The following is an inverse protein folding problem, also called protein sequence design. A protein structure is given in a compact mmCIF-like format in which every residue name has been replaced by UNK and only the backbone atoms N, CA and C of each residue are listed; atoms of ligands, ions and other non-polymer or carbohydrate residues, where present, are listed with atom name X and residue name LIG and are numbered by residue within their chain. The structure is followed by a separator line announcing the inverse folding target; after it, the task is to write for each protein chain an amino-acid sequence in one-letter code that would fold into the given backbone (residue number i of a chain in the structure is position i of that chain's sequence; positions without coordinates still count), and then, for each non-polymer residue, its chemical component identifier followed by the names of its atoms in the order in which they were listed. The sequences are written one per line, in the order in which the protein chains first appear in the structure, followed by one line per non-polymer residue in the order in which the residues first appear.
data_IF_984062385733
#
_entry.id   IF_984062385733
#
_cell.length_a   1.000
_cell.length_b   1.000
_cell.length_c   1.000
_cell.angle_alpha   90.00
_cell.angle_beta   90.00
_cell.angle_gamma   90.00
#
_symmetry.space_group_name_H-M   'P 1'
#
loop_
_entity.id
_entity.type
_entity.pdbx_description
1 polymer ?
#
# COMPACT_ATOMS: atom_id res chain seq x y z
N UNK A 1 -9.21 -11.12 -14.68
CA UNK A 1 -10.55 -11.22 -13.91
C UNK A 1 -11.62 -12.00 -15.09
N UNK A 2 -12.19 -12.88 -15.16
CA UNK A 2 -13.12 -13.14 -16.53
C UNK A 2 -13.20 -12.10 -17.67
N UNK A 3 -13.15 -12.41 -18.56
CA UNK A 3 -13.51 -11.29 -19.90
C UNK A 3 -14.96 -10.83 -19.68
N UNK A 4 -15.90 -10.99 -18.75
CA UNK A 4 -16.94 -10.91 -18.87
C UNK A 4 -17.37 -10.75 -17.52
N UNK A 5 -17.00 -9.76 -16.50
CA UNK A 5 -17.61 -9.85 -14.77
C UNK A 5 -18.64 -8.43 -14.98
N UNK A 6 -18.42 -7.57 -16.19
CA UNK A 6 -19.15 -6.46 -16.08
C UNK A 6 -20.17 -6.62 -16.99
N UNK A 7 -20.59 -8.02 -18.11
CA UNK A 7 -21.45 -8.21 -18.00
C UNK A 7 -22.71 -8.70 -16.89
N UNK A 8 -22.10 -9.14 -15.71
CA UNK A 8 -22.65 -9.72 -14.68
C UNK A 8 -23.74 -8.56 -13.36
N UNK A 9 -22.39 -7.40 -13.95
CA UNK A 9 -22.72 -6.15 -12.79
C UNK A 9 -24.46 -6.01 -12.86
N UNK A 10 -24.79 -5.93 -11.25
CA UNK A 10 -25.94 -6.06 -11.79
C UNK A 10 -26.32 -4.59 -9.66
N UNK A 11 -26.79 -3.28 -10.33
CA UNK A 11 -27.12 -2.31 -8.95
C UNK A 11 -27.43 -3.02 -7.74
N UNK A 12 -27.01 -2.52 -6.33
CA UNK A 12 -27.89 -2.92 -5.02
C UNK A 12 -27.51 -2.12 -4.22
N UNK A 13 -28.07 -1.78 -3.14
CA UNK A 13 -28.85 -1.03 -2.28
C UNK A 13 -27.65 -1.28 -1.01
N UNK A 14 -26.64 -2.07 -1.35
CA UNK A 14 -25.35 -2.73 -0.55
C UNK A 14 -24.68 -2.07 -0.31
N UNK A 15 -23.75 -2.07 1.07
CA UNK A 15 -22.23 -1.41 1.23
C UNK A 15 -21.44 -2.68 1.92
N UNK A 16 -20.40 -2.65 1.22
CA UNK A 16 -19.39 -3.63 1.19
C UNK A 16 -18.56 -2.93 2.33
N UNK A 17 -17.70 -3.47 3.51
CA UNK A 17 -16.47 -2.87 4.11
C UNK A 17 -15.42 -4.06 4.15
N UNK A 18 -14.26 -3.47 3.53
CA UNK A 18 -12.85 -3.71 3.47
C UNK A 18 -12.08 -3.41 4.53
N UNK A 19 -11.68 -4.04 5.81
CA UNK A 19 -10.47 -3.81 7.04
C UNK A 19 -9.60 -4.14 6.57
N UNK A 20 -8.55 -3.70 6.09
CA UNK A 20 -6.91 -4.43 5.72
C UNK A 20 -6.09 -4.36 6.98
N UNK A 21 -5.70 -4.87 7.94
CA UNK A 21 -4.50 -4.39 9.11
C UNK A 21 -3.38 -4.71 8.16
N UNK A 22 -2.58 -4.30 7.89
CA UNK A 22 -1.29 -3.81 6.76
C UNK A 22 -0.30 -4.83 7.84
N UNK A 23 0.40 -5.58 7.31
CA UNK A 23 1.20 -6.57 7.73
C UNK A 23 0.63 -7.69 8.67
N UNK A 24 -0.63 -7.49 8.81
CA UNK A 24 -1.40 -9.18 9.35
C UNK A 24 -0.84 -10.27 9.78
N UNK A 25 -0.50 -10.68 8.54
CA UNK A 25 0.06 -12.06 8.65
C UNK A 25 1.21 -12.31 9.04
N UNK A 26 1.48 -13.46 10.00
CA UNK A 26 2.35 -14.00 10.86
C UNK A 26 2.65 -15.34 10.47
N UNK A 27 3.03 -16.59 11.48
CA UNK A 27 3.40 -17.86 11.42
C UNK A 27 3.89 -18.03 12.92
N UNK A 28 2.85 -18.87 13.98
CA UNK A 28 3.67 -19.64 14.91
C UNK A 28 4.95 -20.67 14.61
N UNK A 29 5.79 -20.01 15.61
CA UNK A 29 7.08 -21.14 15.76
C UNK A 29 6.91 -22.43 16.55
N UNK A 30 7.76 -22.83 16.59
CA UNK A 30 7.72 -24.12 17.95
C UNK A 30 7.26 -24.25 19.35
N UNK A 31 6.92 -22.82 19.80
CA UNK A 31 6.98 -22.26 21.01
C UNK A 31 5.88 -20.97 21.32
N UNK A 32 5.49 -20.86 20.27
CA UNK A 32 4.66 -19.86 20.27
C UNK A 32 3.35 -19.78 18.79
N UNK A 33 2.10 -19.14 19.55
CA UNK A 33 1.26 -19.26 17.89
C UNK A 33 1.91 -17.61 17.36
N UNK A 34 1.33 -17.57 16.09
CA UNK A 34 1.75 -16.00 15.50
C UNK A 34 1.22 -15.07 16.12
N UNK A 35 1.41 -13.30 15.76
CA UNK A 35 0.94 -12.50 16.85
C UNK A 35 -0.94 -11.89 16.63
N UNK A 36 -1.26 -12.84 15.20
CA UNK A 36 -3.18 -12.82 15.65
C UNK A 36 -3.23 -13.85 16.16
N UNK A 37 -2.68 -15.05 16.12
CA UNK A 37 -3.01 -16.25 17.09
C UNK A 37 -3.02 -16.29 18.71
N UNK A 38 -2.26 -15.41 19.08
CA UNK A 38 -1.98 -14.55 20.56
C UNK A 38 -2.25 -13.30 20.57
N UNK A 39 -2.98 -12.66 19.98
CA UNK A 39 -3.68 -11.43 20.21
C UNK A 39 -5.27 -11.87 20.67
N UNK A 40 -5.86 -11.50 21.93
CA UNK A 40 -7.01 -11.63 22.12
C UNK A 40 -8.05 -10.47 21.38
N UNK A 41 -9.10 -11.15 20.49
CA UNK A 41 -9.53 -10.42 19.28
C UNK A 41 -10.90 -11.33 19.57
N UNK A 42 -11.63 -11.03 20.36
CA UNK A 42 -13.56 -11.82 20.66
C UNK A 42 -14.58 -11.25 19.97
N UNK A 43 -14.13 -10.15 19.46
CA UNK A 43 -14.97 -9.60 17.98
C UNK A 43 -14.80 -10.35 16.78
N UNK A 44 -13.60 -10.44 16.31
CA UNK A 44 -13.19 -11.28 15.18
C UNK A 44 -13.48 -12.75 15.05
N UNK A 45 -13.31 -13.58 16.15
CA UNK A 45 -13.65 -14.56 16.74
C UNK A 45 -15.13 -14.86 16.63
N UNK A 46 -15.68 -14.03 17.20
CA UNK A 46 -17.49 -13.59 16.55
C UNK A 46 -17.60 -13.81 15.26
N UNK A 47 -16.90 -13.10 14.65
CA UNK A 47 -17.25 -12.58 13.67
C UNK A 47 -17.04 -14.32 12.14
N UNK A 48 -15.46 -14.54 12.70
CA UNK A 48 -15.29 -16.19 12.18
C UNK A 48 -16.31 -17.23 12.36
N UNK A 49 -16.67 -17.24 13.35
CA UNK A 49 -17.63 -18.05 13.98
C UNK A 49 -19.04 -17.70 13.74
N UNK A 50 -19.75 -16.99 12.83
CA UNK A 50 -20.68 -16.54 12.13
C UNK A 50 -20.39 -16.50 10.45
N UNK A 51 -19.09 -16.59 10.11
CA UNK A 51 -18.65 -16.11 8.58
C UNK A 51 -17.86 -17.23 8.44
N UNK A 52 -17.31 -16.84 7.35
CA UNK A 52 -16.14 -18.16 6.01
C UNK A 52 -14.90 -17.28 6.52
N UNK A 53 -14.08 -18.38 6.57
CA UNK A 53 -12.28 -17.51 6.86
C UNK A 53 -11.46 -18.38 5.45
N UNK A 54 -10.63 -17.73 5.56
CA UNK A 54 -9.82 -18.39 4.32
C UNK A 54 -8.35 -17.88 4.51
N UNK A 55 -7.53 -18.22 3.65
CA UNK A 55 -5.99 -17.78 3.20
C UNK A 55 -5.83 -17.01 1.75
N UNK A 56 -5.34 -15.65 2.32
CA UNK A 56 -5.23 -14.78 0.73
C UNK A 56 -3.38 -15.15 0.41
N UNK A 57 -3.29 -15.55 -0.55
CA UNK A 57 -2.75 -14.85 -1.67
C UNK A 57 -2.07 -13.48 -2.57
N UNK A 58 -1.52 -12.25 -1.80
CA UNK A 58 -1.56 -11.30 -1.66
C UNK A 58 -1.30 -11.15 -3.31
N UNK A 59 0.16 -11.46 -3.73
CA UNK A 59 0.67 -11.59 -4.80
C UNK A 59 0.38 -12.35 -5.77
N UNK A 60 1.10 -13.70 -4.95
CA UNK A 60 1.52 -14.80 -5.54
C UNK A 60 1.87 -16.00 -4.72
N UNK A 61 1.85 -17.30 -4.59
CA UNK A 61 2.77 -18.04 -4.18
C UNK A 61 3.95 -18.44 -4.21
N UNK A 62 4.39 -18.09 -2.51
CA UNK A 62 5.72 -17.51 -2.36
C UNK A 62 6.42 -16.67 -2.61
N UNK A 63 5.77 -15.35 -3.50
CA UNK A 63 6.59 -13.78 -3.45
C UNK A 63 6.12 -13.02 -2.58
N UNK A 64 7.28 -13.23 -2.12
CA UNK A 64 7.11 -11.88 -0.86
C UNK A 64 6.81 -10.22 -1.24
N UNK A 65 5.35 -9.93 -0.97
CA UNK A 65 4.23 -9.05 -1.80
C UNK A 65 5.39 -7.69 -1.15
N UNK A 66 5.13 -6.64 -2.17
CA UNK A 66 4.90 -5.02 -1.71
C UNK A 66 3.89 -4.62 -1.06
N UNK A 67 3.46 -3.61 -0.69
CA UNK A 67 2.68 -3.24 -0.08
C UNK A 67 1.11 -2.54 -1.72
N UNK A 68 1.61 -1.64 -1.86
CA UNK A 68 1.26 -1.40 -3.62
C UNK A 68 0.93 -2.29 -4.47
N UNK A 69 1.38 -3.75 -4.52
CA UNK A 69 1.26 -4.54 -5.51
C UNK A 69 0.06 -5.35 -4.86
N UNK A 70 0.37 -6.03 -3.31
CA UNK A 70 -0.82 -6.71 -2.57
C UNK A 70 -2.52 -5.93 -2.26
N UNK A 71 -2.18 -4.85 -2.20
CA UNK A 71 -3.54 -3.57 -2.30
C UNK A 71 -4.24 -3.77 -3.87
N UNK A 72 -3.15 -3.63 -4.48
CA UNK A 72 -4.25 -3.69 -6.04
C UNK A 72 -5.01 -5.67 -6.26
N UNK A 73 -4.49 -6.67 -5.50
CA UNK A 73 -4.31 -7.56 -5.48
C UNK A 73 -5.88 -7.72 -4.30
N UNK A 74 -6.05 -6.77 -3.41
CA UNK A 74 -7.24 -6.90 -2.68
C UNK A 74 -8.25 -6.02 -2.98
N UNK A 75 -7.95 -5.06 -4.10
CA UNK A 75 -8.94 -4.40 -4.87
C UNK A 75 -9.43 -4.66 -6.17
N UNK A 76 -8.94 -6.41 -6.27
CA UNK A 76 -9.16 -7.04 -8.00
C UNK A 76 -8.45 -6.71 -8.89
N UNK A 77 -7.13 -5.78 -9.01
CA UNK A 77 -6.53 -6.35 -9.94
C UNK A 77 -5.50 -6.65 -9.81
N UNK A 78 -5.20 -7.36 -10.81
CA UNK A 78 -3.87 -8.08 -11.23
C UNK A 78 -2.70 -7.85 -10.87
N UNK A 79 -2.14 -7.84 -9.75
CA UNK A 79 -0.65 -6.99 -9.24
C UNK A 79 0.54 -7.44 -10.67
N UNK A 80 0.59 -8.36 -11.55
CA UNK A 80 1.32 -8.65 -12.75
C UNK A 80 0.72 -8.01 -13.71
N UNK A 81 -0.48 -7.47 -14.19
CA UNK A 81 -0.93 -6.68 -14.62
C UNK A 81 -0.54 -5.32 -15.04
N UNK A 82 -1.33 -5.20 -13.83
CA UNK A 82 -0.75 -3.13 -13.28
C UNK A 82 0.43 -3.18 -11.86
N UNK A 83 1.78 -2.64 -12.95
CA UNK A 83 2.70 -2.53 -12.31
C UNK A 83 3.03 -1.33 -11.76
N UNK A 84 2.84 -1.18 -10.70
CA UNK A 84 2.86 0.62 -10.11
C UNK A 84 4.56 0.78 -9.81
N UNK A 85 5.15 1.54 -9.80
CA UNK A 85 6.38 2.29 -9.20
C UNK A 85 6.07 2.82 -8.14
N UNK A 86 7.46 3.27 -6.90
CA UNK A 86 6.99 3.86 -6.25
C UNK A 86 6.78 5.39 -6.46
N UNK A 87 7.15 5.80 -7.43
CA UNK A 87 7.12 7.38 -7.90
C UNK A 87 5.88 7.49 -8.17
N UNK A 88 5.14 6.79 -9.14
CA UNK A 88 3.69 7.15 -9.47
C UNK A 88 2.63 6.91 -7.45
N UNK A 89 3.33 5.62 -7.07
CA UNK A 89 2.35 5.52 -5.56
C UNK A 89 2.42 6.95 -5.07
N UNK A 90 4.16 7.30 -4.65
CA UNK A 90 4.19 8.36 -3.91
C UNK A 90 3.36 10.07 -4.54
N UNK A 91 3.42 10.02 -5.55
CA UNK A 91 2.83 11.25 -6.59
C UNK A 91 1.55 11.16 -6.08
N UNK A 92 0.44 10.23 -6.29
CA UNK A 92 -1.12 10.29 -5.81
C UNK A 92 -0.91 9.90 -4.80
N UNK A 93 -0.27 9.84 -3.68
CA UNK A 93 0.04 9.73 -2.24
C UNK A 93 0.14 11.52 -1.46
N UNK A 94 0.90 12.35 -1.79
CA UNK A 94 1.29 13.46 -2.27
C UNK A 94 0.21 14.47 -2.76
N UNK A 95 -0.78 13.75 -3.56
CA UNK A 95 -1.73 14.84 -4.55
C UNK A 95 -1.18 15.57 -5.76
N UNK A 96 0.27 15.41 -6.29
CA UNK A 96 1.04 15.26 -7.12
C UNK A 96 0.47 14.88 -8.59
N UNK A 97 0.00 15.55 -9.73
CA UNK A 97 -0.73 14.98 -10.77
C UNK A 97 0.55 15.15 -11.72
N UNK A 98 1.03 13.35 -12.12
CA UNK A 98 1.36 13.53 -12.86
C UNK A 98 0.87 12.95 -14.19
N UNK A 99 1.25 13.85 -15.19
CA UNK A 99 1.12 13.91 -16.92
C UNK A 99 1.63 12.78 -17.43
N UNK A 100 0.94 12.07 -18.62
CA UNK A 100 1.81 11.95 -19.54
C UNK A 100 3.12 11.99 -20.37
N UNK A 101 4.09 11.20 -20.15
CA UNK A 101 5.50 11.82 -19.86
C UNK A 101 6.40 11.81 -18.92
N UNK A 102 5.62 12.46 -17.94
CA UNK A 102 6.57 12.70 -16.39
C UNK A 102 6.85 11.49 -16.11
N UNK A 103 8.37 11.46 -15.88
CA UNK A 103 8.99 10.84 -14.60
C UNK A 103 8.89 11.43 -13.47
N UNK A 104 8.53 10.20 -12.62
CA UNK A 104 8.07 9.87 -10.88
C UNK A 104 9.36 9.17 -10.12
N UNK A 105 9.83 9.33 -9.13
CA UNK A 105 10.96 8.38 -8.59
C UNK A 105 10.33 8.43 -7.10
N UNK A 106 10.86 8.18 -6.26
CA UNK A 106 10.61 8.14 -4.70
C UNK A 106 12.15 8.18 -4.47
N UNK A 107 12.45 9.44 -3.52
CA UNK A 107 13.89 9.23 -3.27
C UNK A 107 14.19 9.22 -1.64
N UNK A 108 15.17 8.67 -1.31
CA UNK A 108 15.78 8.68 -0.38
C UNK A 108 16.79 9.88 0.12
N UNK A 109 16.58 10.92 1.05
CA UNK A 109 17.51 11.58 1.91
C UNK A 109 18.05 10.42 2.79
N UNK A 110 19.86 10.85 1.96
CA UNK A 110 20.86 9.78 2.43
C UNK A 110 22.20 10.33 2.99
N UNK A 111 23.32 10.09 3.45
CA UNK A 111 24.04 10.45 3.60
C UNK A 111 25.16 9.80 2.89
N UNK A 112 26.37 10.28 2.39
CA UNK A 112 27.75 10.33 1.65
C UNK A 112 29.00 11.14 2.88
N UNK A 113 29.65 9.79 2.75
CA UNK A 113 31.05 9.95 3.50
C UNK A 113 31.83 10.87 2.61
N UNK A 114 33.15 11.43 2.58
CA UNK A 114 34.47 12.06 1.86
C UNK A 114 34.84 11.37 0.41
N UNK A 115 34.34 9.90 0.39
CA UNK A 115 34.53 9.53 -0.64
C UNK A 115 33.18 8.58 -1.56
N UNK A 116 32.48 9.61 -1.36
CA UNK A 116 31.06 9.08 -1.52
C UNK A 116 30.42 8.02 -1.68
N UNK A 117 30.64 7.26 -0.34
CA UNK A 117 29.79 6.12 -0.13
C UNK A 117 28.84 6.76 0.47
N UNK A 118 28.20 5.68 0.53
CA UNK A 118 26.54 5.76 1.53
C UNK A 118 27.13 4.81 2.76
N UNK A 119 26.95 6.15 4.02
CA UNK A 119 27.27 5.68 4.87
C UNK A 119 25.78 5.16 5.96
N UNK A 120 24.33 5.88 5.51
CA UNK A 120 23.42 6.13 5.92
C UNK A 120 22.31 6.43 4.88
N UNK A 121 21.57 5.26 4.77
CA UNK A 121 20.72 5.21 3.10
C UNK A 121 19.17 6.16 3.79
N UNK A 122 18.93 6.43 5.08
CA UNK A 122 17.52 7.23 5.46
C UNK A 122 18.15 8.46 6.53
N UNK A 123 19.47 8.91 6.40
CA UNK A 123 19.95 10.37 6.72
C UNK A 123 19.67 10.12 8.46
N UNK A 124 19.70 9.62 8.89
CA UNK A 124 19.77 9.34 10.69
C UNK A 124 17.96 9.16 10.55
N UNK A 125 16.91 9.21 9.82
CA UNK A 125 15.83 9.54 9.75
C UNK A 125 15.35 11.32 10.33
N UNK A 126 15.91 11.86 9.27
CA UNK A 126 15.67 12.83 9.88
C UNK A 126 13.93 13.59 10.10
N UNK A 127 14.07 14.75 11.12
CA UNK A 127 12.85 15.51 11.32
C UNK A 127 11.91 15.45 10.21
N UNK A 128 10.52 15.79 9.98
CA UNK A 128 10.35 16.27 9.31
C UNK A 128 10.71 17.74 8.71
N UNK A 129 10.67 18.49 9.44
CA UNK A 129 11.41 20.02 9.30
C UNK A 129 12.71 20.27 8.53
N UNK A 130 13.66 19.38 9.38
CA UNK A 130 15.44 18.78 8.14
C UNK A 130 14.94 18.56 7.20
N UNK A 131 13.69 17.46 7.12
CA UNK A 131 13.21 16.90 5.60
C UNK A 131 12.92 18.14 4.74
N UNK A 132 12.27 18.81 4.70
CA UNK A 132 11.34 19.95 4.13
C UNK A 132 12.57 20.99 4.23
N UNK A 133 13.74 21.52 4.66
CA UNK A 133 14.78 22.18 4.53
C UNK A 133 15.63 21.76 3.75
N UNK A 134 15.95 20.56 3.34
CA UNK A 134 16.43 19.90 2.31
C UNK A 134 16.07 19.87 0.97
N UNK A 135 14.75 19.62 1.30
CA UNK A 135 13.67 20.10 -0.39
C UNK A 135 13.93 21.22 -0.66
N UNK A 136 13.48 22.37 0.28
CA UNK A 136 13.74 24.31 -0.20
C UNK A 136 15.14 24.02 -0.90
N UNK A 137 16.32 23.52 -0.11
CA UNK A 137 17.48 23.55 -1.08
C UNK A 137 17.54 22.87 -2.32
N UNK A 138 17.00 21.66 -2.52
CA UNK A 138 17.22 21.25 -3.61
C UNK A 138 15.94 22.30 -4.86
N UNK A 139 14.73 22.45 -4.21
CA UNK A 139 13.72 23.44 -5.09
C UNK A 139 14.88 24.66 -5.50
N UNK A 140 15.15 25.29 -4.88
CA UNK A 140 16.51 26.56 -5.39
C UNK A 140 17.88 26.15 -5.78
N UNK A 141 18.47 24.79 -5.88
CA UNK A 141 19.43 24.39 -6.10
C UNK A 141 19.66 23.50 -7.55
N UNK A 142 18.50 22.80 -7.93
CA UNK A 142 18.26 22.22 -9.19
C UNK A 142 17.74 22.63 -10.47
N UNK A 143 18.43 22.95 -11.15
CA UNK A 143 17.64 23.70 -12.62
C UNK A 143 18.10 23.12 -13.57
N UNK A 144 17.90 22.10 -14.32
CA UNK A 144 18.22 21.22 -15.58
C UNK A 144 17.25 21.85 -17.04
N UNK A 145 17.84 21.74 -17.79
CA UNK A 145 17.30 22.73 -19.04
C UNK A 145 16.48 22.21 -19.92
N UNK A 146 15.23 22.61 -20.32
CA UNK A 146 13.90 21.75 -20.35
C UNK A 146 13.72 21.06 -19.84
N UNK A 147 13.59 20.63 -18.36
CA UNK A 147 12.96 20.08 -17.61
C UNK A 147 12.87 20.62 -16.23
N UNK A 148 11.14 20.71 -16.02
CA UNK A 148 10.46 20.69 -15.03
C UNK A 148 10.76 19.45 -14.03
N UNK A 149 11.56 20.13 -12.42
CA UNK A 149 11.65 19.29 -11.60
C UNK A 149 11.01 19.70 -10.62
N UNK A 150 10.02 19.13 -9.83
CA UNK A 150 9.77 18.91 -8.47
C UNK A 150 9.86 17.94 -7.53
N UNK A 151 10.26 18.84 -6.64
CA UNK A 151 10.45 17.86 -5.26
C UNK A 151 9.56 18.22 -4.26
N UNK A 152 8.98 17.10 -3.51
CA UNK A 152 7.88 16.81 -2.53
C UNK A 152 8.31 16.33 -1.44
N UNK A 153 7.99 16.74 -0.36
CA UNK A 153 8.83 15.67 1.19
C UNK A 153 7.10 14.90 1.12
N UNK A 154 7.76 13.83 1.03
CA UNK A 154 6.74 12.74 1.50
C UNK A 154 6.41 12.11 3.63
N UNK A 155 8.07 11.89 3.90
CA UNK A 155 8.01 11.59 4.93
C UNK A 155 9.31 11.61 5.31
N UNK A 156 9.58 11.61 6.46
CA UNK A 156 11.27 11.67 7.44
C UNK A 156 12.19 11.71 6.28
N UNK A 157 12.65 10.76 5.79
CA UNK A 157 14.28 10.87 4.94
C UNK A 157 13.62 11.17 3.32
N UNK A 158 11.94 10.93 3.28
CA UNK A 158 11.45 10.07 1.76
C UNK A 158 10.98 11.39 0.81
N UNK A 159 11.30 11.53 -0.10
CA UNK A 159 11.02 12.99 -1.28
C UNK A 159 10.36 11.91 -2.76
N UNK A 160 9.51 12.91 -3.26
CA UNK A 160 8.87 12.52 -4.31
C UNK A 160 10.04 13.43 -5.27
N UNK A 161 10.76 13.03 -6.35
CA UNK A 161 11.06 14.08 -7.24
C UNK A 161 9.79 13.59 -8.96
N UNK A 162 9.48 14.19 -9.26
CA UNK A 162 9.01 14.54 -10.89
C UNK A 162 9.92 15.60 -11.65
N UNK A 163 10.06 14.56 -12.63
CA UNK A 163 10.63 15.17 -13.80
C UNK A 163 9.49 15.28 -14.50
N UNK A 164 9.44 16.64 -15.51
CA UNK A 164 8.53 17.09 -16.65
C UNK A 164 9.50 17.32 -17.78
N UNK A 165 8.79 16.94 -18.99
CA UNK A 165 10.35 17.37 -19.86
C UNK A 165 9.54 16.31 -21.26
N UNK A 166 10.11 16.85 -22.45
CA UNK A 166 10.01 15.90 -23.60
C UNK A 166 11.19 14.65 -23.59
N UNK A 167 10.17 13.64 -23.88
CA UNK A 167 11.31 12.73 -24.30
C UNK A 167 11.58 11.68 -23.33
N UNK A 168 10.97 11.65 -22.07
CA UNK A 168 11.40 11.26 -21.13
C UNK A 168 10.63 9.97 -20.76
N UNK A 169 11.22 8.61 -20.18
CA UNK A 169 10.88 7.57 -20.17
C UNK A 169 11.16 6.92 -18.82
N UNK A 170 10.32 6.28 -17.98
CA UNK A 170 10.72 5.73 -16.63
C UNK A 170 11.57 4.34 -16.92
N UNK A 171 11.86 3.95 -17.95
CA UNK A 171 12.35 3.08 -17.65
C UNK A 171 13.98 2.63 -17.14
N UNK A 172 13.89 3.24 -16.63
CA UNK A 172 15.41 3.56 -15.93
C UNK A 172 15.83 2.17 -14.73
N UNK A 173 16.85 2.07 -14.01
CA UNK A 173 17.45 1.38 -13.16
C UNK A 173 17.80 2.36 -11.60
N UNK A 174 17.55 1.78 -10.79
CA UNK A 174 17.03 2.70 -9.25
C UNK A 174 18.89 3.06 -9.15
N UNK A 175 19.10 4.04 -8.84
CA UNK A 175 20.11 4.36 -7.86
C UNK A 175 21.02 4.62 -6.15
N UNK A 176 19.54 3.72 -5.60
CA UNK A 176 20.09 3.16 -4.63
C UNK A 176 20.87 1.97 -4.61
N UNK A 177 22.13 1.67 -3.80
CA UNK A 177 22.32 0.43 -4.26
C UNK A 177 21.98 -0.47 -2.70
N UNK A 178 21.15 0.03 -2.45
CA UNK A 178 20.34 -0.88 -0.98
C UNK A 178 21.06 -1.56 0.20
N UNK A 179 22.83 -0.86 0.06
CA UNK A 179 23.71 -1.16 0.69
C UNK A 179 24.39 -0.22 1.51
N UNK A 180 24.81 -0.32 2.65
CA UNK A 180 25.82 0.93 2.72
C UNK A 180 27.13 0.35 2.58
N UNK A 181 28.30 1.29 2.43
CA UNK A 181 29.71 0.89 2.54
C UNK A 181 29.88 1.52 0.89
N UNK A 182 29.01 1.80 -0.45
CA UNK A 182 29.38 1.42 -1.59
C UNK A 182 28.87 2.54 -1.67
N UNK A 183 29.28 3.15 -3.53
CA UNK A 183 28.83 4.31 -4.14
C UNK A 183 27.54 4.33 -4.45
N UNK A 184 26.00 5.25 -4.83
CA UNK A 184 25.42 4.98 -5.20
C UNK A 184 25.18 4.72 -6.43
N UNK A 185 24.55 4.00 -7.35
CA UNK A 185 24.40 3.43 -8.63
C UNK A 185 24.23 4.58 -9.53
N UNK A 186 24.84 4.78 -10.69
CA UNK A 186 24.51 5.68 -11.70
C UNK A 186 22.93 4.64 -12.58
N UNK A 187 22.06 5.67 -12.65
CA UNK A 187 20.92 5.22 -13.28
C UNK A 187 21.38 5.34 -14.98
N UNK A 188 20.80 3.75 -15.42
CA UNK A 188 21.25 3.60 -16.39
C UNK A 188 19.53 3.43 -17.41
N UNK A 189 19.43 3.46 -18.37
CA UNK A 189 18.20 3.15 -19.12
C UNK A 189 18.17 1.86 -19.47
N UNK A 190 16.97 1.18 -19.25
CA UNK A 190 16.83 -0.33 -19.66
C UNK A 190 16.29 -0.29 -20.97
N UNK A 191 15.59 0.97 -21.69
CA UNK A 191 15.31 0.46 -22.97
C UNK A 191 16.04 2.01 -24.10
N UNK A 192 16.28 2.25 -24.85
CA UNK A 192 16.74 3.40 -25.59
C UNK A 192 16.14 4.30 -25.60
N UNK A 193 14.55 4.26 -25.27
CA UNK A 193 13.59 5.85 -25.17
C UNK A 193 14.48 6.53 -23.89
N UNK A 194 14.77 5.68 -22.76
CA UNK A 194 15.07 6.29 -21.74
C UNK A 194 16.78 6.66 -21.46
N UNK A 195 17.66 6.91 -22.67
CA UNK A 195 18.83 7.13 -22.63
C UNK A 195 18.64 8.82 -22.08
N UNK A 196 17.73 9.66 -22.32
CA UNK A 196 17.56 11.11 -22.27
C UNK A 196 17.35 10.78 -20.84
N UNK A 197 16.41 9.98 -20.46
CA UNK A 197 16.16 10.21 -19.00
C UNK A 197 17.18 9.93 -17.85
N UNK A 198 17.92 9.38 -18.14
CA UNK A 198 18.80 9.03 -17.40
C UNK A 198 20.02 10.14 -17.62
N UNK A 199 20.43 10.43 -18.39
CA UNK A 199 21.29 11.67 -18.79
C UNK A 199 20.53 12.93 -17.60
N UNK A 200 19.65 13.25 -17.81
CA UNK A 200 18.64 14.00 -16.91
C UNK A 200 18.72 13.51 -15.16
N UNK A 201 18.68 12.50 -14.95
CA UNK A 201 18.59 11.50 -13.98
C UNK A 201 20.26 11.59 -13.32
N UNK A 202 21.49 11.60 -14.09
CA UNK A 202 22.85 12.11 -13.89
C UNK A 202 23.34 13.71 -13.51
N UNK A 203 22.56 13.89 -14.11
CA UNK A 203 22.52 16.17 -13.70
C UNK A 203 21.39 16.08 -12.18
N UNK A 204 20.34 15.41 -12.30
CA UNK A 204 20.05 15.83 -11.42
C UNK A 204 21.13 15.36 -9.95
N UNK A 205 21.46 14.33 -9.98
CA UNK A 205 22.06 13.47 -9.47
C UNK A 205 23.33 14.99 -8.70
N UNK A 206 23.72 15.19 -9.78
CA UNK A 206 25.02 16.45 -9.58
C UNK A 206 24.81 17.28 -8.81
N UNK A 207 23.56 18.01 -9.58
CA UNK A 207 23.17 19.56 -8.59
C UNK A 207 22.59 19.29 -7.05
N UNK A 208 21.77 18.18 -7.01
CA UNK A 208 21.45 17.80 -5.46
C UNK A 208 22.27 17.50 -4.58
N UNK A 209 23.76 16.88 -4.86
CA UNK A 209 24.65 17.24 -4.42
C UNK A 209 25.46 18.32 -3.81
N UNK A 210 24.95 19.23 -5.02
CA UNK A 210 25.79 20.38 -4.82
C UNK A 210 24.79 21.54 -4.02
N UNK A 211 23.58 21.26 -4.27
CA UNK A 211 22.56 22.19 -3.80
C UNK A 211 22.57 21.74 -1.96
N UNK A 212 23.10 20.03 -1.76
CA UNK A 212 22.60 19.76 -0.34
C UNK A 212 24.31 19.72 0.23
N UNK A 213 25.24 20.11 -0.05
CA UNK A 213 26.65 20.04 0.29
C UNK A 213 27.16 20.51 1.50
N UNK A 214 26.77 21.78 2.16
CA UNK A 214 26.15 21.74 3.64
C UNK A 214 25.54 21.48 3.96
N UNK A 215 24.51 20.04 3.90
CA UNK A 215 23.83 19.47 4.60
C UNK A 215 24.60 18.03 5.60
N UNK A 216 24.49 18.31 6.76
CA UNK A 216 25.53 17.39 7.68
C UNK A 216 25.40 15.86 7.44
N UNK A 217 23.71 15.94 7.18
CA UNK A 217 23.45 14.00 7.26
C UNK A 217 23.08 13.70 5.99
N UNK A 218 21.95 14.90 5.23
CA UNK A 218 20.87 14.72 4.01
C UNK A 218 21.72 15.17 2.90
N UNK A 219 22.67 14.60 2.59
CA UNK A 219 23.76 15.45 1.10
C UNK A 219 23.62 14.67 0.01
N UNK A 220 22.94 13.66 0.00
CA UNK A 220 22.30 13.07 -1.52
C UNK A 220 21.04 12.66 -1.51
N UNK A 221 20.36 12.03 -2.60
CA UNK A 221 19.24 11.60 -3.17
C UNK A 221 19.73 10.14 -3.62
N UNK A 222 18.79 9.33 -3.18
CA UNK A 222 19.02 8.04 -3.75
C UNK A 222 17.77 7.88 -4.21
N UNK A 223 17.43 7.82 -5.51
CA UNK A 223 16.55 7.41 -6.54
C UNK A 223 15.76 6.10 -6.46
N UNK A 224 14.58 5.82 -6.35
CA UNK A 224 14.02 4.30 -6.94
C UNK A 224 12.63 4.32 -7.28
N UNK A 225 12.65 3.18 -7.80
CA UNK A 225 11.25 2.68 -8.41
C UNK A 225 10.64 3.97 -9.44
N UNK A 226 11.43 4.31 -10.07
CA UNK A 226 10.93 5.12 -11.30
C UNK A 226 9.56 4.69 -12.03
N UNK A 227 8.86 5.59 -12.27
CA UNK A 227 7.35 5.13 -13.09
C UNK A 227 7.10 6.79 -13.66
N UNK A 228 5.84 6.78 -14.36
CA UNK A 228 5.47 7.63 -15.11
C UNK A 228 3.35 7.20 -14.73
N UNK A 229 2.80 8.50 -15.49
CA UNK A 229 1.31 8.61 -15.03
C UNK A 229 0.58 6.84 -15.32
N UNK A 230 -0.08 6.62 -14.69
CA UNK A 230 -0.42 5.40 -15.00
C UNK A 230 -2.29 5.38 -14.84
N UNK A 231 -2.92 5.34 -15.93
CA UNK A 231 -4.28 4.70 -16.18
C UNK A 231 -4.59 3.70 -15.95
N UNK A 232 -5.11 2.97 -14.35
CA UNK A 232 -5.86 2.15 -14.27
C UNK A 232 -7.16 2.55 -14.24
N UNK A 233 -8.08 1.39 -14.48
CA UNK A 233 -9.37 1.53 -14.35
C UNK A 233 -10.25 1.40 -12.88
N UNK A 234 -10.79 2.68 -12.97
CA UNK A 234 -11.69 2.96 -11.65
C UNK A 234 -12.31 1.71 -11.23
N UNK A 235 -12.70 1.72 -9.88
CA UNK A 235 -13.46 0.73 -9.52
C UNK A 235 -14.90 1.16 -9.62
N UNK A 236 -15.04 2.41 -9.83
CA UNK A 236 -16.46 2.40 -10.90
C UNK A 236 -16.75 1.69 -12.55
N UNK A 237 -15.59 1.84 -12.97
CA UNK A 237 -15.56 1.40 -14.83
C UNK A 237 -15.60 -0.28 -14.55
N UNK A 238 -14.93 -0.65 -13.32
CA UNK A 238 -14.59 -2.46 -13.14
C UNK A 238 -15.58 -3.12 -12.80
N UNK A 239 -16.21 -2.19 -11.45
CA UNK A 239 -17.14 -3.42 -10.73
C UNK A 239 -19.12 -2.72 -10.22
N UNK A 240 -18.82 -0.68 -10.96
CA UNK A 240 -20.41 -0.46 -10.25
C UNK A 240 -20.60 0.22 -9.18
N UNK A 241 -18.84 0.56 -8.51
CA UNK A 241 -18.96 0.67 -7.33
C UNK A 241 -18.45 2.37 -6.68
N UNK A 242 -19.63 3.05 -6.21
CA UNK A 242 -18.80 4.25 -5.58
C UNK A 242 -18.26 4.38 -4.43
N UNK A 243 -16.65 4.13 -4.44
CA UNK A 243 -15.79 3.28 -3.17
C UNK A 243 -15.30 4.92 -2.34
N UNK A 244 -15.28 4.59 -1.03
CA UNK A 244 -14.29 5.54 -0.18
C UNK A 244 -13.34 4.80 0.06
N UNK A 245 -12.54 5.37 0.86
CA UNK A 245 -10.87 4.84 1.40
C UNK A 245 -10.65 5.77 2.59
N UNK A 246 -10.32 5.32 3.88
CA UNK A 246 -9.90 6.35 5.20
C UNK A 246 -8.38 5.11 5.28
N UNK A 247 -7.33 5.92 5.12
CA UNK A 247 -6.35 5.85 5.51
C UNK A 247 -5.02 6.66 5.68
N UNK A 248 -4.29 6.80 6.72
CA UNK A 248 -3.93 7.65 7.41
C UNK A 248 -2.37 7.69 6.80
N UNK A 249 -1.64 6.70 5.76
CA UNK A 249 -0.26 7.04 5.68
C UNK A 249 -0.60 7.16 3.91
N UNK A 250 0.00 8.10 3.56
CA UNK A 250 0.30 8.60 2.06
C UNK A 250 0.24 7.31 1.24
N UNK A 251 1.02 6.78 1.07
CA UNK A 251 1.22 5.70 -0.04
C UNK A 251 -0.23 5.11 -0.38
N UNK A 252 -1.13 4.39 0.36
CA UNK A 252 -2.46 4.08 0.97
C UNK A 252 -3.51 5.01 0.20
N UNK A 253 -3.33 6.38 0.70
CA UNK A 253 -4.10 7.42 0.23
C UNK A 253 -3.63 7.43 -1.37
N UNK A 254 -3.20 7.51 -2.00
CA UNK A 254 -2.41 7.64 -3.25
C UNK A 254 -2.58 6.36 -3.66
N UNK A 255 -2.56 5.26 -3.67
CA UNK A 255 -3.29 3.89 -4.08
C UNK A 255 -4.91 3.79 -4.28
N UNK A 256 -5.47 4.20 -3.32
CA UNK A 256 -7.06 4.45 -3.63
C UNK A 256 -7.45 5.29 -4.55
N UNK A 257 -6.83 6.31 -4.52
CA UNK A 257 -7.07 7.92 -5.56
C UNK A 257 -7.03 6.90 -7.27
N UNK A 258 -5.35 6.26 -6.96
CA UNK A 258 -5.45 5.67 -8.79
C UNK A 258 -6.52 4.42 -8.71
N UNK A 259 -6.75 3.75 -8.06
CA UNK A 259 -8.33 3.31 -8.10
C UNK A 259 -9.59 3.74 -8.13
N UNK A 260 -9.68 5.35 -8.25
CA UNK A 260 -11.04 6.31 -8.04
C UNK A 260 -11.85 6.43 -6.83
N UNK A 261 -11.17 5.81 -5.98
CA UNK A 261 -11.41 5.99 -4.03
C UNK A 261 -11.57 7.52 -4.03
N UNK A 262 -12.68 8.01 -3.56
CA UNK A 262 -12.66 9.03 -2.81
C UNK A 262 -11.98 9.22 -1.16
N UNK A 263 -11.00 9.69 -1.24
CA UNK A 263 -10.09 9.65 0.14
C UNK A 263 -10.49 10.42 1.54
N UNK A 264 -10.62 10.16 2.04
CA UNK A 264 -11.32 10.57 2.97
C UNK A 264 -10.48 11.36 4.48
N UNK A 265 -11.02 12.25 4.94
CA UNK A 265 -9.89 12.71 6.21
C UNK A 265 -9.24 13.49 5.98
N UNK A 266 -8.25 14.00 6.43
CA UNK A 266 -7.22 13.34 7.34
C UNK A 266 -7.45 12.59 8.91
N UNK A 267 -7.41 11.28 9.49
CA UNK A 267 -7.81 11.10 10.26
C UNK A 267 -6.25 10.81 11.53
N UNK A 268 -6.33 10.91 12.42
CA UNK A 268 -5.28 11.40 13.63
C UNK A 268 -4.97 9.63 13.97
N UNK A 269 -5.93 8.66 13.88
CA UNK A 269 -6.23 7.34 14.94
C UNK A 269 -7.05 6.79 14.32
N UNK A 270 -7.46 5.42 14.40
CA UNK A 270 -8.22 4.32 14.19
C UNK A 270 -9.50 4.69 14.59
N UNK A 271 -10.51 5.39 15.91
CA UNK A 271 -11.43 5.93 16.28
C UNK A 271 -11.62 7.11 15.17
N UNK A 272 -10.96 8.21 14.68
CA UNK A 272 -11.22 9.21 13.61
C UNK A 272 -11.21 8.46 13.07
N UNK A 273 -10.69 7.48 12.18
CA UNK A 273 -10.98 6.25 11.38
C UNK A 273 -12.46 5.77 10.90
N UNK A 274 -12.81 5.70 12.29
CA UNK A 274 -14.40 4.98 12.42
C UNK A 274 -15.35 6.14 12.21
N UNK A 275 -15.04 7.01 12.62
CA UNK A 275 -15.81 8.16 12.81
C UNK A 275 -16.24 8.99 11.30
N UNK A 276 -14.67 9.21 10.77
CA UNK A 276 -15.07 9.87 8.84
C UNK A 276 -15.97 8.62 7.99
N UNK A 277 -15.83 7.07 8.69
CA UNK A 277 -16.58 6.12 7.84
C UNK A 277 -18.48 6.63 8.46
N UNK A 278 -18.05 6.56 9.42
CA UNK A 278 -19.63 6.51 9.91
C UNK A 278 -20.39 7.86 9.17
N UNK A 279 -19.35 9.24 9.37
CA UNK A 279 -20.25 10.08 9.22
C UNK A 279 -20.64 10.15 7.18
N UNK A 280 -19.59 8.94 6.48
CA UNK A 280 -19.56 9.29 4.86
C UNK A 280 -20.67 8.31 4.53
N UNK A 281 -20.86 7.04 5.47
CA UNK A 281 -21.69 5.57 5.44
C UNK A 281 -22.55 5.81 4.32
N UNK A 282 -23.35 6.45 4.18
CA UNK A 282 -24.77 6.66 3.29
C UNK A 282 -24.11 7.09 1.55
N UNK A 283 -22.82 7.73 1.35
CA UNK A 283 -22.83 8.50 0.19
C UNK A 283 -21.68 7.66 -0.34
N UNK A 284 -21.41 6.15 -0.01
CA UNK A 284 -20.55 5.31 -1.05
C UNK A 284 -21.21 4.14 -0.37
N UNK A 285 -20.49 3.11 -1.62
CA UNK A 285 -21.37 1.80 -1.36
C UNK A 285 -20.28 0.86 -1.15
N UNK A 286 -18.89 1.16 -1.50
CA UNK A 286 -17.58 0.36 -1.00
C UNK A 286 -17.01 1.04 0.28
N UNK A 287 -16.31 0.23 0.92
CA UNK A 287 -14.95 1.43 2.06
C UNK A 287 -14.13 0.22 2.34
N UNK A 288 -12.95 1.12 2.03
CA UNK A 288 -11.68 0.71 2.43
C UNK A 288 -11.15 1.37 4.05
N UNK A 289 -11.06 0.68 4.91
CA UNK A 289 -10.20 0.79 6.23
C UNK A 289 -9.04 0.14 6.23
N UNK A 290 -8.26 1.58 6.60
CA UNK A 290 -6.46 1.23 6.27
C UNK A 290 -6.28 0.95 8.28
N UNK A 291 -5.34 -0.10 7.88
CA UNK A 291 -5.08 0.20 10.01
C UNK A 291 -3.27 -0.31 9.70
N UNK A 292 -2.14 0.66 9.81
CA UNK A 292 -1.05 0.66 10.10
C UNK A 292 -0.10 -0.44 11.15
N UNK A 293 -0.91 -0.35 12.13
CA UNK A 293 -0.02 -0.30 13.40
C UNK A 293 0.30 -1.74 13.09
N UNK A 294 -0.18 -2.79 12.89
CA UNK A 294 0.65 -4.05 12.58
C UNK A 294 2.02 -4.40 11.79
N UNK A 295 1.77 -3.52 10.98
CA UNK A 295 3.35 -3.70 10.06
C UNK A 295 4.15 -2.80 10.38
N UNK A 296 4.24 -1.55 11.23
CA UNK A 296 4.90 -1.07 11.73
C UNK A 296 5.40 -2.05 13.08
N UNK A 297 4.93 -2.33 13.85
CA UNK A 297 5.63 -3.26 15.07
C UNK A 297 6.31 -4.45 14.72
N UNK A 298 5.49 -5.53 12.81
CA UNK A 298 5.87 -6.10 12.76
C UNK A 298 7.49 -5.60 12.02
N UNK A 299 8.07 -4.51 11.13
CA UNK A 299 9.32 -4.18 10.76
C UNK A 299 9.89 -3.58 11.82
N UNK A 300 9.30 -3.69 13.09
CA UNK A 300 10.27 -2.75 14.50
C UNK A 300 11.12 -4.50 15.03
N UNK A 301 10.18 -5.51 14.58
CA UNK A 301 10.44 -6.76 15.75
C UNK A 301 9.95 -6.73 16.54
N UNK A 302 8.68 -6.11 17.20
CA UNK A 302 8.26 -6.17 18.31
C UNK A 302 6.45 -6.63 18.11
N UNK A 303 6.95 -8.07 18.41
CA UNK A 303 5.73 -8.83 18.34
C UNK A 303 4.66 -8.45 19.77
N UNK A 304 4.94 -8.07 20.91
CA UNK A 304 4.05 -7.51 21.61
C UNK A 304 3.20 -5.89 21.22
N UNK A 305 4.53 -5.07 20.55
CA UNK A 305 3.40 -4.50 19.69
C UNK A 305 2.25 -4.28 18.77
N UNK A 306 2.99 -5.50 17.88
CA UNK A 306 1.58 -5.90 17.29
C UNK A 306 0.68 -6.57 17.58
N UNK A 307 0.79 -7.47 18.48
CA UNK A 307 -0.68 -8.14 19.26
C UNK A 307 -1.18 -7.13 19.99
N UNK A 308 -0.87 -5.74 20.52
CA UNK A 308 -2.03 -4.47 20.67
C UNK A 308 -2.38 -3.75 19.44
N UNK A 309 -1.72 -3.56 18.72
CA UNK A 309 -1.70 -3.07 17.34
C UNK A 309 -3.48 -4.21 16.56
N UNK A 310 -3.21 -5.38 16.75
CA UNK A 310 -4.21 -6.36 16.59
C UNK A 310 -5.15 -5.74 17.15
N UNK A 311 -5.50 -6.28 18.31
CA UNK A 311 -6.04 -5.93 19.65
C UNK A 311 -7.52 -4.41 19.13
N UNK A 312 -6.31 -3.73 18.95
CA UNK A 312 -7.14 -2.54 19.08
C UNK A 312 -8.47 -1.92 17.70
N UNK A 313 -7.65 -2.97 16.50
CA UNK A 313 -8.52 -2.96 15.49
C UNK A 313 -9.96 -3.73 15.93
N UNK A 314 -9.47 -5.35 16.64
CA UNK A 314 -10.59 -5.76 17.00
C UNK A 314 -12.24 -4.94 18.17
N UNK A 315 -11.17 -3.87 19.05
CA UNK A 315 -11.89 -3.20 19.97
C UNK A 315 -12.90 -1.93 19.01
N UNK A 316 -13.04 -1.46 17.95
CA UNK A 316 -13.59 -0.85 17.15
C UNK A 316 -14.40 -1.31 16.16
N UNK A 317 -14.29 -3.15 16.09
CA UNK A 317 -15.14 -3.75 15.16
C UNK A 317 -16.53 -3.75 15.44
N UNK A 318 -16.90 -4.00 17.20
CA UNK A 318 -18.32 -3.26 17.32
C UNK A 318 -19.04 -2.17 16.81
N UNK A 319 -18.15 -1.16 16.07
CA UNK A 319 -18.90 0.16 15.99
C UNK A 319 -18.94 0.11 14.22
N UNK A 320 -17.91 -0.20 14.12
CA UNK A 320 -18.00 -0.92 12.29
C UNK A 320 -19.13 -1.33 12.12
N UNK A 321 -19.40 -2.74 12.71
CA UNK A 321 -20.32 -3.86 12.89
C UNK A 321 -21.68 -2.92 12.98
N UNK A 322 -22.32 -1.78 13.81
CA UNK A 322 -22.93 -0.84 14.03
C UNK A 322 -23.70 0.05 12.95
N UNK A 323 -22.39 0.03 11.43
CA UNK A 323 -22.73 0.68 10.80
C UNK A 323 -24.06 -0.23 9.51
N UNK A 324 -23.73 -1.63 10.42
CA UNK A 324 -25.03 -2.22 9.16
C UNK A 324 -24.41 -2.62 7.69
N UNK A 325 -23.14 -2.98 7.78
CA UNK A 325 -23.16 -3.12 6.20
C UNK A 325 -23.14 -4.59 5.84
N UNK A 326 -23.10 -4.86 4.64
CA UNK A 326 -23.55 -6.42 4.20
C UNK A 326 -22.88 -7.51 3.80
N UNK A 327 -21.70 -6.37 3.69
CA UNK A 327 -20.64 -7.62 3.95
C UNK A 327 -19.26 -6.61 4.26
N UNK A 328 -18.39 -7.66 5.40
CA UNK A 328 -17.05 -6.82 5.90
C UNK A 328 -16.56 -8.23 5.44
N UNK A 329 -15.19 -7.74 5.20
CA UNK A 329 -13.72 -8.15 5.02
C UNK A 329 -12.61 -8.21 6.00
N UNK A 330 -12.04 -8.82 6.73
CA UNK A 330 -10.99 -8.60 7.50
C UNK A 330 -9.64 -9.27 7.25
N UNK A 331 -8.88 -8.50 6.64
CA UNK A 331 -7.36 -9.40 6.36
C UNK A 331 -6.31 -8.26 6.34
N UNK A 332 -5.41 -9.10 5.69
CA UNK A 332 -4.27 -7.86 5.54
C UNK A 332 -3.68 -8.04 4.02
N UNK A 333 -2.39 -7.09 3.55
CA UNK A 333 -2.04 -7.53 2.01
C UNK A 333 -0.77 -7.68 2.18
N UNK A 334 -0.20 -7.95 3.34
CA UNK A 334 1.12 -9.18 3.38
C UNK A 334 1.61 -9.49 4.77
N UNK A 335 2.08 -10.31 4.90
CA UNK A 335 2.57 -11.04 6.66
C UNK A 335 3.88 -9.93 6.32
N UNK A 336 4.05 -9.81 7.79
CA UNK A 336 5.07 -8.87 8.69
C UNK A 336 5.50 -9.32 9.89
N UNK A 337 5.76 -10.58 10.14
CA UNK A 337 5.95 -11.43 11.13
C UNK A 337 7.30 -10.88 11.81
N UNK A 338 7.28 -10.60 13.09
CA UNK A 338 7.89 -9.75 13.75
C UNK A 338 9.68 -10.92 14.23
N UNK A 339 9.16 -11.65 14.14
CA UNK A 339 10.85 -12.89 14.12
C UNK A 339 11.43 -12.33 12.73
N UNK A 340 10.64 -11.67 11.59
CA UNK A 340 11.66 -11.26 10.61
C UNK A 340 11.92 -10.27 10.12
N UNK A 341 11.46 -9.03 11.24
CA UNK A 341 11.35 -7.68 11.19
C UNK A 341 11.36 -7.40 8.97
N UNK A 342 10.69 -8.27 8.46
CA UNK A 342 10.40 -7.97 7.08
C UNK A 342 9.09 -8.35 6.76
N UNK A 343 8.76 -7.87 5.74
CA UNK A 343 7.66 -8.75 4.84
C UNK A 343 8.14 -10.27 4.50
N UNK A 344 7.33 -10.99 4.39
CA UNK A 344 7.44 -12.55 4.08
C UNK A 344 6.22 -12.93 3.25
N UNK A 345 6.68 -13.86 2.62
CA UNK A 345 5.68 -14.72 1.53
C UNK A 345 4.36 -15.56 1.75
N UNK A 346 4.65 -15.35 3.62
CA UNK A 346 3.10 -15.90 3.49
C UNK A 346 1.82 -15.68 3.41
N UNK A 347 1.03 -16.79 3.52
CA UNK A 347 -0.38 -16.18 2.79
C UNK A 347 -1.16 -15.31 4.22
N UNK A 348 -2.37 -15.04 4.03
CA UNK A 348 -2.62 -14.12 4.88
C UNK A 348 -4.19 -14.55 5.07
N UNK A 349 -4.39 -14.25 6.61
CA UNK A 349 -5.97 -14.64 6.79
C UNK A 349 -6.53 -13.71 6.33
N UNK A 350 -7.75 -14.18 6.28
CA UNK A 350 -9.35 -13.82 5.75
C UNK A 350 -10.20 -14.29 6.64
N UNK A 351 -10.83 -12.91 7.08
CA UNK A 351 -12.62 -13.36 7.36
C UNK A 351 -13.48 -12.68 6.71
N UNK A 352 -14.40 -13.19 5.98
CA UNK A 352 -15.71 -12.75 5.50
C UNK A 352 -16.82 -13.04 6.14
N UNK A 353 -17.62 -11.63 6.57
CA UNK A 353 -19.00 -12.03 7.77
C UNK A 353 -19.84 -11.10 6.58
N UNK A 354 -21.63 -11.57 6.90
CA UNK A 354 -21.96 -10.71 6.10
C UNK A 354 -23.48 -11.89 6.35
N UNK A 355 -24.54 -10.94 5.72
CA UNK A 355 -25.84 -11.25 6.59
C UNK A 355 -25.96 -13.04 4.89
N UNK A 356 -25.42 -12.78 3.74
CA UNK A 356 -25.19 -13.69 2.76
C UNK A 356 -24.26 -14.24 2.44
N UNK A 357 -23.25 -14.53 3.34
CA UNK A 357 -22.14 -15.46 3.94
C UNK A 357 -21.94 -16.22 4.42
N UNK A 358 -22.35 -17.54 3.72
CA UNK A 358 -22.32 -18.76 4.54
C UNK A 358 -21.05 -18.69 5.66
N UNK A 359 -21.69 -20.05 6.54
CA UNK A 359 -20.62 -20.38 7.71
C UNK A 359 -20.07 -21.85 7.50
N UNK A 360 -18.55 -21.49 7.68
CA UNK A 360 -17.97 -22.49 8.08
C UNK A 360 -17.49 -22.88 9.45
N UNK A 361 -17.11 -24.07 9.48
CA UNK A 361 -16.25 -24.94 11.38
C UNK A 361 -15.33 -23.79 11.94
N UNK A 362 -15.04 -22.84 11.35
CA UNK A 362 -13.59 -21.95 11.85
C UNK A 362 -14.34 -20.96 12.97
N UNK A 363 -13.91 -21.18 14.21
CA UNK A 363 -14.56 -20.21 15.38
C UNK A 363 -12.72 -19.10 15.81
N UNK A 364 -12.18 -19.04 15.21
CA UNK A 364 -11.27 -18.60 15.93
C UNK A 364 -10.47 -17.57 14.69
N UNK A 365 -10.44 -16.42 14.47
CA UNK A 365 -9.16 -15.56 13.41
C UNK A 365 -8.08 -15.94 13.57
N UNK A 366 -7.43 -16.62 13.20
CA UNK A 366 -6.07 -16.92 13.04
C UNK A 366 -5.49 -17.82 11.49
N UNK A 367 -4.23 -18.00 11.38
CA UNK A 367 -3.09 -18.64 10.50
C UNK A 367 -4.21 -19.69 10.49
N UNK A 368 -3.40 -20.77 11.35
CA UNK A 368 -3.83 -21.87 11.84
C UNK A 368 -5.37 -22.52 11.55
N UNK A 369 -6.55 -21.29 12.14
CA UNK A 369 -7.38 -21.82 11.86
C UNK A 369 -7.90 -21.56 10.49
N UNK A 370 -8.22 -20.59 9.85
CA UNK A 370 -8.16 -19.97 8.27
C UNK A 370 -7.66 -21.29 7.62
N UNK A 371 -7.22 -22.24 7.84
CA UNK A 371 -6.89 -23.25 6.64
C UNK A 371 -7.97 -23.81 6.36
N UNK A 372 -8.94 -24.15 7.75
CA UNK A 372 -10.05 -25.09 7.17
C UNK A 372 -11.39 -24.29 7.38
N UNK A 373 -11.39 -23.02 6.33
CA UNK A 373 -12.07 -22.26 6.03
C UNK A 373 -12.42 -22.31 5.15
N UNK A 374 -14.00 -21.83 4.30
CA UNK A 374 -14.47 -22.18 3.19
C UNK A 374 -13.83 -21.26 2.20
N UNK A 375 -13.84 -20.36 2.53
CA UNK A 375 -12.30 -19.34 1.69
C UNK A 375 -11.52 -20.11 0.71
N UNK A 376 -11.17 -20.93 1.76
CA UNK A 376 -9.70 -21.81 1.14
C UNK A 376 -8.45 -20.90 0.87
N UNK A 377 -7.53 -21.43 -0.30
CA UNK A 377 -6.66 -20.74 0.45
C UNK A 377 -6.41 -20.48 -1.21
N UNK A 378 -6.51 -18.54 -1.63
CA UNK A 378 -6.97 -18.12 -3.45
C UNK A 378 -6.28 -16.98 -3.60
N UNK A 379 -6.06 -16.63 -4.78
CA UNK A 379 -5.35 -15.11 -4.99
C UNK A 379 -6.00 -13.89 -4.30
N UNK A 380 -5.28 -13.23 -3.47
CA UNK A 380 -6.20 -11.98 -3.13
C UNK A 380 -7.19 -11.28 -4.43
N UNK A 381 -6.78 -11.18 -5.82
CA UNK A 381 -7.69 -10.78 -6.79
C UNK A 381 -9.11 -11.59 -6.72
N UNK A 382 -9.14 -12.85 -6.74
CA UNK A 382 -10.38 -13.10 -6.60
C UNK A 382 -11.65 -12.36 -5.32
N UNK A 383 -11.45 -12.21 -4.39
CA UNK A 383 -11.78 -11.13 -3.30
C UNK A 383 -13.31 -10.04 -3.66
N UNK A 384 -12.73 -9.33 -4.30
CA UNK A 384 -13.59 -8.20 -4.80
C UNK A 384 -14.39 -8.87 -5.66
N UNK A 385 -14.41 -9.89 -6.65
CA UNK A 385 -15.32 -10.50 -6.80
C UNK A 385 -16.64 -11.54 -6.07
N UNK A 386 -15.73 -11.75 -5.01
CA UNK A 386 -16.44 -12.87 -3.89
C UNK A 386 -17.29 -11.72 -2.93
N UNK A 387 -16.80 -10.78 -2.67
CA UNK A 387 -17.48 -9.74 -2.01
C UNK A 387 -18.99 -9.10 -2.88
N UNK A 388 -18.54 -8.80 -4.44
CA UNK A 388 -19.53 -8.71 -4.94
C UNK A 388 -20.94 -9.58 -4.76
N UNK A 389 -20.73 -10.86 -5.28
CA UNK A 389 -21.39 -11.82 -5.19
C UNK A 389 -22.28 -12.17 -3.88
N UNK A 390 -21.67 -11.77 -2.84
CA UNK A 390 -22.12 -11.88 -1.18
C UNK A 390 -22.84 -10.74 -0.97
N UNK A 391 -22.56 -9.37 -1.65
CA UNK A 391 -23.65 -8.33 -1.33
C UNK A 391 -24.34 -8.09 -2.71
N UNK A 392 -25.01 -9.07 -3.18
CA UNK A 392 -25.98 -9.23 -4.60
C UNK A 392 -25.77 -8.30 -5.55
N UNK A 393 -24.28 -8.29 -6.03
CA UNK A 393 -24.11 -7.11 -6.97
C UNK A 393 -23.99 -7.86 -8.28
N UNK A 394 -23.32 -9.10 -8.14
CA UNK A 394 -23.88 -10.31 -9.52
C UNK A 394 -24.84 -10.89 -10.11
N UNK A 395 -25.26 -10.66 -11.10
CA UNK A 395 -26.04 -11.58 -11.37
C UNK A 395 -25.73 -12.52 -11.89
N UNK A 396 -26.60 -13.66 -12.05
CA UNK A 396 -26.68 -14.98 -12.47
C UNK A 396 -25.60 -15.36 -13.73
N UNK A 397 -24.26 -16.03 -13.75
CA UNK A 397 -23.86 -16.43 -15.32
C UNK A 397 -25.09 -17.53 -15.80
N UNK A 398 -25.41 -17.38 -17.56
CA UNK A 398 -26.01 -18.34 -18.05
C UNK A 398 -27.22 -18.80 -17.48
N UNK A 399 -27.95 -19.22 -18.07
CA UNK A 399 -29.43 -19.64 -18.50
C UNK A 399 -29.47 -20.54 -16.86
#
# INVERSE_FOLDING_TARGET
MPADLKSLLHPADTRILLVVMDGLGGYADAGRGSELEESATPNLDRMASAGSCGLLEPVGPGITPGSGPAHLGLFGYDPFEFVLGRGALSAAGLEVELKPGDVAARANLATLDDQGRVTDRRAGRPSNDEATEAVRLLREGVHIDGIEVTFAHEAQHRVLVVLRGEGLSPQLTDTDPQATGVAPLVARARTPEADRAAEVVAELDRQSRQALADQPRANCLLLRGFDSHQELPSMADRYGLNPAAVAVYPMYRGLARLVGMDVLGPAADLSAQVTLLSDTWTHHDYFFLHHKGPDSAGEDGDFGAKVTAIEQLDAVMPDLLALEPDVVVVTGDHATPSQMAAHSWHAVPALMWGPRVGRDPVSTFGENACLGGALGRRPAADLMTIMLGASGRLAKYGA
#
